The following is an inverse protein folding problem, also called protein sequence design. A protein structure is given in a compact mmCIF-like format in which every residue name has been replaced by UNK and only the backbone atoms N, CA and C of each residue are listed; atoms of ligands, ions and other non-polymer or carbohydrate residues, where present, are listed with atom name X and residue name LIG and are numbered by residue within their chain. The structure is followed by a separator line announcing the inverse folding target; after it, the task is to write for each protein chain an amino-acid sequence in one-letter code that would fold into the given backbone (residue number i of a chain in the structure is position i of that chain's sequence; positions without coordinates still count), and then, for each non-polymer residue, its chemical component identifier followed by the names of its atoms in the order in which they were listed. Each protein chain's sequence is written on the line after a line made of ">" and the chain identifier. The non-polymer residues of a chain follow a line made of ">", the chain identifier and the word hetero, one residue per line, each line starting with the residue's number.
data_IF_204239330725
#
_entry.id   IF_204239330725
#
_cell.length_a   1.000
_cell.length_b   1.000
_cell.length_c   1.000
_cell.angle_alpha   90.00
_cell.angle_beta   90.00
_cell.angle_gamma   90.00
#
_symmetry.space_group_name_H-M   'P 1'
#
loop_
_entity.id
_entity.type
_entity.pdbx_description
1 polymer ?
#
# COMPACT_ATOMS: atom_id res chain seq x y z
N UNK A 1 3.62 -12.66 21.54
CA UNK A 1 2.92 -11.57 20.35
C UNK A 1 2.60 -11.51 18.83
N UNK A 2 1.50 -13.48 19.00
CA UNK A 2 0.99 -13.21 18.08
C UNK A 2 -0.67 -12.58 18.24
N UNK A 3 -1.31 -12.85 19.21
CA UNK A 3 -2.39 -12.78 19.76
C UNK A 3 -3.17 -11.11 19.61
N UNK A 4 -2.16 -10.22 19.75
CA UNK A 4 -2.51 -8.81 19.41
C UNK A 4 -2.38 -8.41 17.84
N UNK A 5 -1.81 -8.90 17.30
CA UNK A 5 -1.90 -9.19 15.84
C UNK A 5 -3.24 -9.54 14.96
N UNK A 6 -3.93 -10.22 15.82
CA UNK A 6 -5.05 -10.89 15.44
C UNK A 6 -6.20 -10.51 15.87
N UNK A 7 -6.31 -9.47 16.99
CA UNK A 7 -7.37 -8.35 17.18
C UNK A 7 -6.91 -7.44 16.81
N UNK A 8 -5.98 -6.92 16.47
CA UNK A 8 -5.78 -5.47 15.91
C UNK A 8 -6.26 -5.64 14.42
N UNK A 9 -5.83 -6.55 13.67
CA UNK A 9 -6.90 -6.89 12.26
C UNK A 9 -7.79 -7.31 11.96
N UNK A 10 -8.49 -8.12 13.51
CA UNK A 10 -10.22 -7.98 13.44
C UNK A 10 -11.02 -6.84 13.42
N UNK A 11 -10.33 -5.78 14.41
CA UNK A 11 -10.83 -4.70 14.34
C UNK A 11 -10.95 -3.44 13.30
N UNK A 12 -9.58 -3.72 12.12
CA UNK A 12 -9.68 -3.36 10.93
C UNK A 12 -10.56 -3.91 10.25
N UNK A 13 -10.89 -4.89 9.76
CA UNK A 13 -11.70 -5.81 9.16
C UNK A 13 -13.07 -5.59 9.42
N UNK A 14 -13.69 -4.67 10.97
CA UNK A 14 -14.94 -4.57 11.26
C UNK A 14 -14.94 -3.33 10.95
N UNK A 15 -13.92 -2.14 10.96
CA UNK A 15 -13.93 -0.83 10.81
C UNK A 15 -14.63 -0.93 9.30
N UNK A 16 -12.94 -1.73 8.46
CA UNK A 16 -13.54 -1.93 6.51
C UNK A 16 -14.79 -2.25 6.00
N UNK A 17 -15.48 -3.29 7.00
CA UNK A 17 -16.73 -3.66 6.79
C UNK A 17 -18.26 -2.62 6.88
N UNK A 18 -17.31 -1.89 7.89
CA UNK A 18 -18.46 -0.19 8.15
C UNK A 18 -18.43 0.72 6.97
N UNK A 19 -17.78 0.43 6.21
CA UNK A 19 -17.50 1.12 5.06
C UNK A 19 -16.70 2.36 4.67
N UNK A 20 -15.88 1.87 5.88
CA UNK A 20 -14.71 3.56 5.50
C UNK A 20 -13.50 3.45 4.42
N UNK A 21 -13.46 3.90 3.55
CA UNK A 21 -12.62 3.80 2.32
C UNK A 21 -10.69 3.84 3.04
N UNK A 22 -10.79 4.81 3.60
CA UNK A 22 -9.22 5.01 4.27
C UNK A 22 -9.09 3.26 5.06
N UNK A 23 -9.98 2.93 5.71
CA UNK A 23 -9.67 1.55 6.57
C UNK A 23 -9.36 0.65 5.50
N UNK A 24 -10.48 0.31 4.14
CA UNK A 24 -10.10 -0.50 3.50
C UNK A 24 -9.08 -0.51 2.21
N UNK A 25 -8.54 0.97 2.72
CA UNK A 25 -6.83 0.68 2.17
C UNK A 25 -6.17 0.64 3.07
N UNK A 26 -5.98 0.80 4.41
CA UNK A 26 -5.15 0.06 5.36
C UNK A 26 -5.10 -0.86 5.32
N UNK A 27 -6.25 -2.26 5.19
CA UNK A 27 -6.41 -3.25 5.48
C UNK A 27 -6.01 -3.85 4.38
N UNK A 28 -6.44 -3.08 2.81
CA UNK A 28 -5.86 -4.14 1.65
C UNK A 28 -4.04 -3.84 1.85
N UNK A 29 -3.23 -2.85 2.61
CA UNK A 29 -2.04 -2.63 2.41
C UNK A 29 -1.63 -4.10 3.74
N UNK A 30 -2.03 -4.36 4.64
CA UNK A 30 -1.75 -5.15 5.47
C UNK A 30 -1.93 -6.52 5.04
N UNK A 31 -2.78 -6.85 4.31
CA UNK A 31 -3.29 -8.36 3.60
C UNK A 31 -2.44 -8.30 2.62
N UNK A 32 -1.94 -7.71 1.75
CA UNK A 32 -1.09 -7.53 0.64
C UNK A 32 0.75 -7.69 1.04
N UNK A 33 0.55 -7.00 2.12
CA UNK A 33 1.84 -7.46 3.04
C UNK A 33 1.96 -8.79 3.64
N UNK A 34 1.02 -9.66 3.33
CA UNK A 34 1.35 -10.62 4.28
C UNK A 34 2.12 -11.88 3.21
N UNK A 35 3.13 -12.32 3.30
CA UNK A 35 3.90 -13.38 2.15
C UNK A 35 3.42 -14.65 1.68
N UNK A 36 2.30 -14.99 2.98
CA UNK A 36 1.99 -16.57 2.61
C UNK A 36 0.57 -16.69 2.50
N UNK A 37 -0.37 -15.55 2.07
CA UNK A 37 -2.12 -15.61 2.28
C UNK A 37 -2.33 -15.20 0.96
N UNK A 38 -2.58 -15.87 0.02
CA UNK A 38 -2.93 -15.70 -1.39
C UNK A 38 -4.66 -15.76 -1.19
N UNK A 39 -5.33 -16.13 -0.34
CA UNK A 39 -6.48 -16.13 -0.34
C UNK A 39 -6.43 -14.14 0.13
N UNK A 40 -6.05 -13.70 1.12
CA UNK A 40 -5.80 -12.35 2.05
C UNK A 40 -5.68 -11.39 0.73
N UNK A 41 -4.20 -11.88 0.03
CA UNK A 41 -3.92 -10.79 -0.92
C UNK A 41 -5.12 -10.54 -1.93
N UNK A 42 -5.88 -11.95 -2.29
CA UNK A 42 -6.70 -11.37 -3.09
C UNK A 42 -8.05 -10.56 -3.01
N UNK A 43 -8.18 -10.97 -1.59
CA UNK A 43 -9.41 -10.07 -0.36
C UNK A 43 -9.06 -8.44 -0.54
N UNK A 44 -7.57 -8.59 -0.38
CA UNK A 44 -6.68 -7.03 -0.16
C UNK A 44 -6.80 -6.20 -1.32
N UNK A 45 -6.86 -6.93 -2.98
CA UNK A 45 -6.92 -6.42 -4.07
C UNK A 45 -8.16 -5.69 -4.35
N UNK A 46 -9.59 -6.54 -3.45
CA UNK A 46 -11.09 -6.56 -3.99
C UNK A 46 -11.08 -5.10 -2.94
N UNK A 47 -10.70 -5.03 -1.52
CA UNK A 47 -10.68 -4.00 -0.77
C UNK A 47 -10.04 -2.31 -0.86
N UNK A 48 -8.89 -2.69 -2.07
CA UNK A 48 -7.91 -1.42 -3.21
C UNK A 48 -8.62 -0.83 -3.65
N UNK A 49 -9.50 -2.01 -4.38
CA UNK A 49 -10.24 -1.13 -5.55
C UNK A 49 -11.49 -0.61 -5.16
N UNK A 50 -11.67 -0.03 -4.56
CA UNK A 50 -12.71 0.68 -3.55
C UNK A 50 -12.18 1.92 -3.64
N UNK A 51 -11.36 2.20 -2.79
CA UNK A 51 -10.67 3.63 -2.56
C UNK A 51 -9.90 3.77 -4.15
N UNK A 52 -9.29 3.06 -4.49
CA UNK A 52 -9.03 3.11 -6.31
C UNK A 52 -9.90 3.76 -7.13
N UNK A 53 -11.21 2.98 -7.11
CA UNK A 53 -11.93 3.72 -8.03
C UNK A 53 -12.76 4.90 -7.87
N UNK A 54 -12.86 5.02 -6.42
CA UNK A 54 -13.45 6.49 -5.97
C UNK A 54 -11.97 7.82 -5.78
N UNK A 55 -10.63 7.32 -6.68
CA UNK A 55 -9.72 8.30 -6.67
C UNK A 55 -9.27 8.92 -5.05
N UNK A 56 -9.51 8.06 -4.12
CA UNK A 56 -9.32 8.29 -2.70
C UNK A 56 -7.92 7.87 -2.42
N UNK A 57 -7.08 7.35 -3.02
CA UNK A 57 -5.76 6.85 -2.17
C UNK A 57 -4.80 7.57 -1.79
N UNK A 58 -4.78 8.81 -2.37
CA UNK A 58 -3.73 9.91 -1.63
C UNK A 58 -4.17 10.43 -0.19
N UNK A 59 -5.74 11.02 -0.17
CA UNK A 59 -6.25 11.06 0.92
C UNK A 59 -6.69 9.88 1.64
N UNK A 60 -6.67 8.65 1.42
CA UNK A 60 -6.51 7.54 2.27
C UNK A 60 -4.97 7.50 3.09
N UNK A 61 -4.09 7.45 2.13
CA UNK A 61 -2.58 7.20 2.32
C UNK A 61 -2.02 8.65 3.57
N UNK A 62 -2.47 9.54 2.79
CA UNK A 62 -2.43 10.98 3.97
C UNK A 62 -3.22 10.59 5.41
N UNK A 63 -4.26 10.18 5.43
CA UNK A 63 -4.42 9.58 6.77
C UNK A 63 -4.05 8.67 7.48
N UNK A 64 -3.47 7.29 7.13
CA UNK A 64 -3.14 6.34 7.18
C UNK A 64 -1.36 6.87 8.05
N UNK A 65 -1.16 7.47 7.08
CA UNK A 65 0.56 8.28 7.29
C UNK A 65 0.31 8.77 8.65
N UNK A 66 -0.59 9.37 9.01
CA UNK A 66 -0.96 10.77 10.17
C UNK A 66 -1.05 9.59 11.53
N UNK A 67 -2.19 8.54 11.22
CA UNK A 67 -2.50 7.78 12.35
C UNK A 67 -0.88 6.76 12.48
N UNK A 68 -0.52 6.55 11.82
CA UNK A 68 1.19 5.72 11.83
C UNK A 68 2.26 6.78 12.74
N UNK A 69 2.32 7.75 12.25
CA UNK A 69 3.06 8.91 12.53
C UNK A 69 2.83 9.02 14.36
N UNK A 70 1.60 9.30 14.44
CA UNK A 70 1.32 9.72 15.90
C UNK A 70 1.24 8.13 16.93
N UNK A 71 1.30 7.17 16.25
CA UNK A 71 1.35 5.98 16.97
C UNK A 71 2.53 5.39 17.57
N UNK A 72 3.76 5.56 16.32
CA UNK A 72 4.67 4.79 16.31
C UNK A 72 6.04 5.68 16.73
N UNK A 73 6.18 6.21 17.88
CA UNK A 73 7.04 6.95 18.81
C UNK A 73 8.00 5.95 19.21
N UNK A 74 8.29 4.54 18.98
CA UNK A 74 9.17 3.73 19.03
C UNK A 74 9.67 3.02 17.50
N UNK A 75 10.98 3.12 17.41
CA UNK A 75 11.74 2.24 16.59
C UNK A 75 11.42 0.94 15.85
N UNK A 76 10.31 0.31 15.29
CA UNK A 76 10.46 -0.71 14.66
C UNK A 76 11.14 -1.06 13.65
N UNK A 77 12.10 -1.48 13.85
CA UNK A 77 12.57 -1.64 12.22
C UNK A 77 12.02 -2.19 11.34
N UNK A 78 11.40 -1.14 10.10
CA UNK A 78 10.73 -1.79 9.19
C UNK A 78 11.04 -2.64 8.30
N UNK A 79 10.36 -3.99 7.74
CA UNK A 79 11.48 -5.04 7.22
C UNK A 79 11.36 -4.53 5.64
N UNK A 80 12.73 -3.94 5.19
CA UNK A 80 13.29 -3.53 4.18
C UNK A 80 12.20 -4.71 3.00
N UNK A 81 11.95 -3.80 1.99
CA UNK A 81 11.74 -5.10 0.63
C UNK A 81 12.47 -5.01 -0.06
N UNK A 82 13.36 -5.93 0.05
CA UNK A 82 14.09 -6.41 -1.19
C UNK A 82 13.71 -6.13 -2.42
N UNK A 83 14.15 -6.00 -3.89
CA UNK A 83 14.01 -5.88 -5.16
C UNK A 83 13.07 -7.24 -5.37
N UNK A 84 13.17 -7.93 -4.75
CA UNK A 84 12.71 -9.80 -5.60
C UNK A 84 11.55 -10.02 -4.61
N UNK A 85 10.75 -9.37 -4.23
CA UNK A 85 9.40 -9.24 -3.16
C UNK A 85 8.44 -9.31 -2.92
N UNK A 86 8.39 -7.74 -3.62
CA UNK A 86 6.57 -7.74 -3.52
C UNK A 86 5.89 -7.35 -5.40
N UNK A 87 6.26 -7.53 -6.60
CA UNK A 87 5.52 -7.42 -7.85
C UNK A 87 5.21 -8.49 -8.14
N UNK A 88 3.73 -8.56 -7.88
CA UNK A 88 3.00 -9.34 -8.80
C UNK A 88 2.93 -9.34 -10.26
N UNK A 89 3.86 -10.68 -10.31
CA UNK A 89 4.23 -10.22 -11.61
C UNK A 89 3.24 -11.16 -12.55
N UNK A 90 2.25 -10.09 -12.85
CA UNK A 90 1.06 -10.58 -13.91
C UNK A 90 1.83 -10.33 -15.56
N UNK A 91 1.42 -11.83 -16.31
CA UNK A 91 1.86 -11.77 -17.76
C UNK A 91 1.77 -10.48 -18.31
N UNK A 92 0.57 -10.22 -18.18
CA UNK A 92 -0.51 -9.14 -18.69
C UNK A 92 -0.01 -7.69 -18.31
N UNK A 93 0.45 -7.31 -17.44
CA UNK A 93 1.36 -6.18 -17.33
C UNK A 93 2.13 -5.67 -18.47
N UNK A 94 1.83 -4.75 -18.17
CA UNK A 94 2.81 -3.57 -19.39
C UNK A 94 3.94 -3.03 -18.54
N UNK A 95 3.53 -2.85 -17.55
CA UNK A 95 4.80 -2.08 -16.54
C UNK A 95 5.99 -3.53 -15.64
N UNK A 96 5.51 -4.93 -16.42
CA UNK A 96 6.40 -5.64 -15.65
C UNK A 96 8.28 -5.28 -15.40
N UNK A 97 8.76 -5.52 -14.55
CA UNK A 97 9.78 -5.38 -13.69
C UNK A 97 9.92 -3.80 -13.83
N UNK A 98 9.31 -2.89 -14.34
CA UNK A 98 9.78 -1.48 -14.28
C UNK A 98 8.94 -0.43 -12.91
N UNK A 99 8.52 -1.43 -12.15
CA UNK A 99 7.95 -0.48 -10.98
C UNK A 99 9.31 -0.25 -9.99
N UNK A 100 10.18 -1.02 -9.74
CA UNK A 100 11.53 -0.19 -8.84
C UNK A 100 12.02 1.04 -9.44
N UNK A 101 11.99 1.11 -10.96
CA UNK A 101 11.93 2.12 -11.43
C UNK A 101 11.25 3.38 -11.46
N UNK A 102 9.44 3.39 -10.91
CA UNK A 102 8.49 4.23 -11.20
C UNK A 102 8.37 4.37 -9.54
N UNK A 103 9.19 3.80 -8.88
CA UNK A 103 9.41 4.12 -7.32
C UNK A 103 10.37 5.16 -6.85
N UNK A 104 11.33 4.84 -7.17
CA UNK A 104 12.73 5.65 -7.51
C UNK A 104 12.41 6.87 -7.99
N UNK A 105 12.05 6.80 -9.20
CA UNK A 105 11.99 8.26 -9.87
C UNK A 105 10.84 9.15 -8.65
N UNK A 106 10.21 8.65 -8.32
CA UNK A 106 8.90 9.39 -7.01
C UNK A 106 9.86 10.06 -6.21
N UNK A 107 10.81 8.90 -5.58
CA UNK A 107 11.12 9.62 -4.01
C UNK A 107 12.23 10.40 -4.78
N UNK A 108 12.71 10.42 -5.90
CA UNK A 108 13.97 11.18 -6.17
C UNK A 108 12.85 12.82 -6.82
N UNK A 109 11.36 13.15 -6.77
CA UNK A 109 11.14 14.17 -7.33
C UNK A 109 10.53 14.62 -5.84
N UNK A 110 10.40 14.06 -4.80
CA UNK A 110 9.79 14.29 -3.83
C UNK A 110 10.88 14.72 -2.74
N UNK A 111 12.21 14.14 -2.96
CA UNK A 111 13.27 14.15 -2.09
C UNK A 111 13.62 16.04 -2.44
N UNK A 112 13.28 16.44 -3.55
CA UNK A 112 13.95 17.44 -4.56
C UNK A 112 12.56 18.45 -4.06
N UNK A 113 11.60 18.65 -3.00
CA UNK A 113 10.40 19.92 -2.72
C UNK A 113 9.80 20.10 -3.71
N UNK A 114 10.12 19.13 -4.82
CA UNK A 114 8.73 19.33 -5.97
C UNK A 114 7.29 19.27 -5.74
N UNK A 115 6.83 20.59 -4.95
CA UNK A 115 5.44 19.98 -4.77
C UNK A 115 4.69 19.46 -6.41
N UNK A 116 4.83 19.34 -7.67
CA UNK A 116 4.70 18.43 -8.53
C UNK A 116 4.85 16.89 -8.55
N UNK A 117 5.42 16.72 -7.39
CA UNK A 117 6.27 15.21 -7.21
C UNK A 117 4.54 14.01 -6.53
N UNK A 118 3.51 14.37 -6.58
CA UNK A 118 2.57 13.38 -6.41
C UNK A 118 1.82 13.24 -8.00
N UNK A 119 2.57 13.83 -8.88
CA UNK A 119 2.15 12.83 -10.04
C UNK A 119 2.80 11.93 -10.26
N UNK A 120 1.92 10.48 -10.24
CA UNK A 120 2.12 9.34 -10.25
C UNK A 120 2.79 8.88 -11.43
N UNK A 121 2.78 7.77 -11.59
CA UNK A 121 3.03 6.99 -12.90
C UNK A 121 1.63 7.36 -13.33
N UNK A 122 1.79 8.05 -14.34
CA UNK A 122 0.63 8.71 -14.71
C UNK A 122 -1.04 8.07 -15.12
N UNK A 123 -0.61 6.70 -14.93
CA UNK A 123 -1.58 5.34 -14.49
C UNK A 123 -1.33 4.34 -14.69
N UNK A 124 -1.36 3.79 -13.59
CA UNK A 124 -0.87 2.59 -13.36
C UNK A 124 -2.15 1.29 -14.03
N UNK A 125 -2.27 0.71 -15.29
CA UNK A 125 -3.62 0.20 -15.67
C UNK A 125 -3.78 -0.98 -14.79
N UNK A 126 -2.92 -1.94 -14.35
CA UNK A 126 -2.98 -3.15 -14.22
C UNK A 126 -3.38 -2.78 -12.82
N UNK A 127 -4.78 -3.08 -11.99
CA UNK A 127 -4.72 -3.02 -10.81
C UNK A 127 -4.06 -3.99 -9.57
N UNK A 128 -3.06 -5.10 -10.11
CA UNK A 128 -2.35 -5.90 -9.37
C UNK A 128 -1.02 -5.18 -9.42
N UNK A 129 -0.45 -4.77 -10.39
CA UNK A 129 0.85 -3.88 -10.22
C UNK A 129 0.74 -2.15 -9.74
N UNK A 130 -0.89 -1.84 -9.69
CA UNK A 130 -1.24 -0.69 -9.03
C UNK A 130 -0.89 -0.76 -7.44
N UNK A 131 -1.43 -1.84 -7.08
CA UNK A 131 -1.61 -2.68 -5.70
C UNK A 131 -0.05 -2.51 -5.18
N UNK A 132 0.48 -3.09 -5.62
CA UNK A 132 1.85 -3.49 -5.43
C UNK A 132 2.41 -2.11 -5.13
N UNK A 133 2.77 -1.46 -6.25
CA UNK A 133 3.04 0.69 -6.31
C UNK A 133 2.84 0.51 -4.94
N UNK A 134 1.48 1.12 -4.37
CA UNK A 134 1.04 1.24 -3.40
C UNK A 134 1.59 0.75 -2.33
N UNK A 135 1.70 -0.57 -2.09
CA UNK A 135 2.79 -1.09 -0.99
C UNK A 135 3.34 -1.07 -0.84
N UNK A 136 4.72 -0.83 -2.34
CA UNK A 136 5.74 -0.34 -1.84
C UNK A 136 5.74 1.02 -1.14
N UNK A 137 4.91 2.58 -2.09
CA UNK A 137 4.85 3.70 -1.30
C UNK A 137 4.39 3.63 0.52
N UNK A 138 3.41 2.31 0.52
CA UNK A 138 3.02 2.44 1.88
C UNK A 138 3.72 2.54 3.14
N UNK A 139 4.87 1.40 2.98
CA UNK A 139 6.26 0.70 3.35
C UNK A 139 7.45 1.52 3.47
N UNK A 140 7.24 2.56 3.25
CA UNK A 140 8.68 3.40 2.60
C UNK A 140 8.11 4.37 2.94
N UNK A 141 6.29 4.85 3.31
CA UNK A 141 6.09 5.97 3.91
C UNK A 141 6.27 5.79 5.49
N UNK A 142 6.40 4.47 5.55
CA UNK A 142 6.49 4.25 7.77
C UNK A 142 8.13 4.31 7.74
#
# INVERSE_FOLDING_TARGET
>A
MRYNHDIGLEMLYNAASNGRDVTKYALSMMLHFRRDDNEGKRNGIELFCVPDAAGLLTVCKARCFGVLTISWQREVQMPKIKEQHLVYDSPRCLIQGHMGLLYDYRRWVVEQNSIHGFGGATYIPCIYCHTDYELIVFVNLL
#
